data_IF_465781682185
#
_entry.id   IF_465781682185
#
_cell.length_a   1.000
_cell.length_b   1.000
_cell.length_c   1.000
_cell.angle_alpha   90.00
_cell.angle_beta   90.00
_cell.angle_gamma   90.00
#
_symmetry.space_group_name_H-M   'P 1'
#
loop_
_entity.id
_entity.type
_entity.pdbx_description
1 polymer ?
#
# COMPACT_ATOMS: atom_id res chain seq x y z
N UNK A 1 17.92 3.78 -9.76
CA UNK A 1 17.16 2.88 -10.73
C UNK A 1 15.77 2.13 -9.80
N UNK A 2 15.43 2.00 -8.42
CA UNK A 2 14.05 1.49 -7.92
C UNK A 2 13.69 2.79 -7.83
N UNK A 3 13.16 3.87 -7.75
CA UNK A 3 12.94 5.41 -7.38
C UNK A 3 12.72 5.35 -8.91
N UNK A 4 12.74 5.38 -10.26
CA UNK A 4 12.57 5.51 -11.68
C UNK A 4 11.48 4.57 -12.12
N UNK A 5 11.45 3.02 -11.88
CA UNK A 5 11.05 2.31 -11.73
C UNK A 5 9.33 2.69 -11.00
N UNK A 6 9.31 2.74 -9.83
CA UNK A 6 8.38 3.32 -9.06
C UNK A 6 7.56 4.41 -9.31
N UNK A 7 8.33 5.12 -9.78
CA UNK A 7 7.34 6.51 -10.62
C UNK A 7 6.97 5.92 -12.00
N UNK A 8 7.70 4.94 -12.69
CA UNK A 8 6.57 4.51 -13.70
C UNK A 8 5.33 3.62 -13.35
N UNK A 9 5.87 2.60 -12.72
CA UNK A 9 4.55 2.22 -11.52
C UNK A 9 3.59 2.42 -11.22
N UNK A 10 3.52 3.92 -10.55
CA UNK A 10 3.05 5.13 -9.98
C UNK A 10 1.88 5.11 -11.09
N UNK A 11 2.43 5.36 -12.38
CA UNK A 11 1.69 6.26 -13.49
C UNK A 11 0.74 5.26 -14.01
N UNK A 12 0.37 3.89 -14.23
CA UNK A 12 -0.20 2.61 -14.70
C UNK A 12 -1.40 3.14 -13.87
N UNK A 13 -2.10 3.31 -14.88
CA UNK A 13 -3.79 3.24 -15.30
C UNK A 13 -4.68 2.11 -14.73
N UNK A 14 -5.26 2.20 -14.16
CA UNK A 14 -6.14 1.10 -13.68
C UNK A 14 -7.58 0.97 -13.66
N UNK A 15 -7.93 0.30 -14.74
CA UNK A 15 -9.39 0.45 -15.22
C UNK A 15 -10.53 -0.13 -14.17
N UNK A 16 -10.00 -1.56 -14.53
CA UNK A 16 -10.69 -2.38 -12.99
C UNK A 16 -10.89 -2.21 -11.95
N UNK A 17 -11.94 -1.81 -11.04
CA UNK A 17 -11.61 -2.33 -10.04
C UNK A 17 -11.51 -2.83 -8.74
N UNK A 18 -11.57 -3.89 -9.40
CA UNK A 18 -10.86 -5.29 -9.08
C UNK A 18 -9.54 -5.16 -8.64
N UNK A 19 -8.99 -4.80 -9.81
CA UNK A 19 -7.32 -4.55 -10.43
C UNK A 19 -6.90 -3.42 -9.05
N UNK A 20 -7.74 -2.16 -9.24
CA UNK A 20 -7.13 -0.79 -8.36
C UNK A 20 -7.59 -1.47 -6.47
N UNK A 21 -8.57 -2.27 -6.31
CA UNK A 21 -8.84 -2.98 -5.13
C UNK A 21 -7.30 -3.63 -4.56
N UNK A 22 -6.80 -4.79 -4.71
CA UNK A 22 -6.31 -5.79 -5.01
C UNK A 22 -4.79 -4.85 -4.91
N UNK A 23 -4.55 -3.92 -6.03
CA UNK A 23 -3.00 -2.89 -5.51
C UNK A 23 -3.35 -2.01 -4.33
N UNK A 24 -4.57 -1.56 -3.36
CA UNK A 24 -4.54 -1.54 -2.42
C UNK A 24 -4.38 -1.99 -1.15
N UNK A 25 -4.66 -3.14 -1.18
CA UNK A 25 -4.72 -4.10 -0.69
C UNK A 25 -3.22 -4.55 -0.10
N UNK A 26 -2.23 -4.82 -1.16
CA UNK A 26 -1.07 -5.03 -1.03
C UNK A 26 -0.30 -3.66 -0.78
N UNK A 27 -0.65 -2.12 -0.70
CA UNK A 27 0.13 -1.57 -0.71
C UNK A 27 -0.43 -1.38 1.11
N UNK A 28 -1.57 -1.43 1.60
CA UNK A 28 -1.50 -1.20 2.66
C UNK A 28 -1.05 -2.34 3.67
N UNK A 29 -0.89 -3.73 3.35
CA UNK A 29 -0.33 -4.70 3.72
C UNK A 29 1.18 -4.71 4.00
N UNK A 30 1.75 -4.39 3.00
CA UNK A 30 3.34 -4.45 2.99
C UNK A 30 3.46 -2.52 3.57
N UNK A 31 2.90 -1.63 3.46
CA UNK A 31 3.68 -0.16 3.76
C UNK A 31 2.93 0.39 4.80
N UNK A 32 2.10 -0.59 5.28
CA UNK A 32 1.21 -0.05 6.21
C UNK A 32 0.98 -1.08 7.84
N UNK A 33 -0.06 -0.97 8.80
CA UNK A 33 -0.75 -1.56 9.05
C UNK A 33 -1.37 -0.81 10.09
N UNK A 34 -1.92 -1.80 10.82
CA UNK A 34 -3.14 -1.08 12.14
C UNK A 34 -2.69 -0.77 13.32
N UNK A 35 -3.19 0.08 13.77
CA UNK A 35 -2.88 0.95 15.17
C UNK A 35 -4.05 0.60 15.80
N UNK A 36 -4.11 1.06 17.16
CA UNK A 36 -4.87 1.27 18.54
C UNK A 36 -4.95 2.39 18.65
N UNK A 37 -5.55 3.40 18.36
CA UNK A 37 -5.61 4.99 18.79
C UNK A 37 -7.02 5.18 19.79
N UNK A 38 -7.09 5.10 20.98
CA UNK A 38 -8.23 5.44 21.72
C UNK A 38 -9.45 4.31 21.94
N UNK A 39 -8.46 3.17 21.58
CA UNK A 39 -9.75 2.34 21.28
C UNK A 39 -9.96 1.58 19.59
N UNK A 40 -9.73 2.85 19.24
CA UNK A 40 -10.05 2.81 17.37
C UNK A 40 -8.84 2.24 16.55
N UNK A 41 -9.53 1.49 15.44
CA UNK A 41 -8.48 0.54 15.02
C UNK A 41 -8.63 2.11 13.75
N UNK A 42 -6.77 2.39 13.47
CA UNK A 42 -6.20 3.32 12.35
C UNK A 42 -6.04 2.48 11.25
N UNK A 43 -5.99 2.65 10.32
CA UNK A 43 -5.00 2.40 9.15
C UNK A 43 -4.26 3.00 8.67
N UNK A 44 -3.11 2.97 8.65
CA UNK A 44 -1.79 3.82 7.93
C UNK A 44 -0.53 2.96 7.08
N UNK A 45 0.04 3.90 6.28
CA UNK A 45 0.93 3.12 5.30
C UNK A 45 1.08 4.57 4.82
N UNK A 46 2.48 4.27 5.44
CA UNK A 46 4.23 5.15 5.12
C UNK A 46 4.95 4.62 3.81
N UNK A 47 5.09 5.86 2.73
CA UNK A 47 5.62 5.73 1.74
C UNK A 47 6.76 6.84 1.35
N UNK A 48 8.04 6.37 0.65
CA UNK A 48 8.96 7.17 0.24
C UNK A 48 8.59 7.97 -0.41
N UNK A 49 7.82 7.90 -1.82
CA UNK A 49 7.15 8.84 -2.92
C UNK A 49 5.96 9.39 -2.69
N UNK A 50 5.68 10.54 -2.98
CA UNK A 50 4.56 11.24 -2.91
C UNK A 50 3.02 11.05 -3.77
N UNK A 51 3.66 10.63 -4.93
CA UNK A 51 2.84 10.05 -5.83
C UNK A 51 2.02 8.70 -5.79
N UNK A 52 3.13 8.03 -5.38
CA UNK A 52 2.57 6.88 -4.20
C UNK A 52 1.38 6.79 -3.45
N UNK A 53 1.83 7.86 -2.58
CA UNK A 53 0.83 8.28 -1.20
C UNK A 53 -1.01 9.05 -2.04
N UNK A 54 -0.58 9.29 -3.14
CA UNK A 54 -1.38 10.36 -3.61
C UNK A 54 -2.58 9.01 -4.17
N UNK A 55 -2.07 8.60 -4.79
CA UNK A 55 -2.47 7.11 -5.35
C UNK A 55 -3.21 6.61 -4.37
N UNK A 56 -2.80 6.01 -3.69
CA UNK A 56 -3.61 5.11 -2.62
C UNK A 56 -4.54 6.26 -1.89
N UNK A 57 -4.52 7.25 -1.36
CA UNK A 57 -5.22 7.98 -0.74
C UNK A 57 -6.65 8.56 -1.66
N UNK A 58 -5.99 8.57 -2.80
CA UNK A 58 -7.33 8.66 -4.46
C UNK A 58 -7.87 7.43 -3.85
N UNK A 59 -7.34 5.99 -4.17
CA UNK A 59 -7.76 5.01 -4.31
C UNK A 59 -9.24 4.42 -3.42
N UNK A 60 -8.52 4.97 -2.16
CA UNK A 60 -9.25 4.75 -0.45
C UNK A 60 -10.27 5.58 -0.74
N UNK A 61 -10.11 7.19 -1.03
CA UNK A 61 -11.54 7.77 -1.10
C UNK A 61 -12.36 7.11 -1.91
N UNK A 62 -11.86 6.77 -3.43
CA UNK A 62 -12.77 6.26 -4.53
C UNK A 62 -13.00 5.05 -4.33
N UNK A 63 -13.25 4.09 -4.04
CA UNK A 63 -13.12 2.97 -3.76
C UNK A 63 -13.85 2.41 -2.77
N UNK A 64 -13.68 3.41 -1.70
CA UNK A 64 -13.94 2.57 -0.15
C UNK A 64 -14.89 3.37 0.33
N UNK A 65 -15.22 4.71 0.10
CA UNK A 65 -15.47 6.13 0.40
C UNK A 65 -15.36 6.65 1.88
N UNK A 66 -13.77 6.12 1.89
CA UNK A 66 -13.22 6.42 3.49
C UNK A 66 -12.35 8.08 3.30
N UNK A 67 -12.72 8.67 4.18
CA UNK A 67 -11.67 9.90 4.29
C UNK A 67 -10.23 9.55 4.83
N UNK A 68 -9.47 9.95 3.74
CA UNK A 68 -7.99 9.41 3.81
C UNK A 68 -6.93 11.13 4.20
N UNK A 69 -6.23 11.12 5.33
CA UNK A 69 -5.14 12.16 5.84
C UNK A 69 -3.66 11.61 4.62
N UNK A 70 -3.32 12.35 4.59
CA UNK A 70 -1.79 12.32 3.65
C UNK A 70 -0.89 13.61 4.67
N UNK A 71 0.46 13.31 5.03
CA UNK A 71 0.61 13.76 5.78
C UNK A 71 1.93 13.99 5.51
N UNK A 72 3.59 14.67 5.03
CA UNK A 72 4.34 14.71 4.73
C UNK A 72 5.51 14.85 5.51
N UNK A 73 5.72 13.66 6.33
CA UNK A 73 7.38 13.47 7.48
C UNK A 73 8.68 14.07 6.96
N UNK A 74 9.17 15.33 7.41
CA UNK A 74 10.91 15.49 6.80
C UNK A 74 11.54 14.67 7.55
N UNK A 75 12.51 14.15 6.80
CA UNK A 75 13.54 13.13 7.70
C UNK A 75 14.34 13.94 8.28
N UNK A 76 15.47 13.79 9.38
CA UNK A 76 15.95 14.11 10.19
C UNK A 76 17.68 13.85 10.16
N UNK A 77 18.45 13.89 10.55
CA UNK A 77 19.90 13.07 10.91
C UNK A 77 19.80 11.99 9.87
N UNK A 78 20.17 10.87 10.32
CA UNK A 78 20.18 9.78 9.26
C UNK A 78 19.33 9.34 8.27
N UNK A 79 17.99 9.87 8.14
CA UNK A 79 17.38 9.81 7.03
C UNK A 79 17.09 11.16 6.85
N UNK A 80 17.62 10.89 5.30
CA UNK A 80 17.56 11.93 4.80
C UNK A 80 15.95 11.87 3.24
N UNK A 81 15.60 12.98 3.60
CA UNK A 81 14.34 12.60 2.24
C UNK A 81 12.68 12.75 3.04
N UNK A 82 11.78 13.12 2.69
CA UNK A 82 10.80 13.24 2.85
C UNK A 82 9.68 11.09 3.04
N UNK A 83 9.16 11.37 3.93
CA UNK A 83 8.07 10.22 4.08
C UNK A 83 6.53 10.56 4.11
N UNK A 84 5.72 9.81 3.70
CA UNK A 84 4.67 10.21 3.15
C UNK A 84 3.44 9.41 3.80
N UNK A 85 2.98 9.18 4.74
CA UNK A 85 1.82 9.22 5.62
C UNK A 85 0.52 8.92 5.16
N UNK A 86 -0.30 8.10 4.62
CA UNK A 86 -1.71 7.72 4.22
C UNK A 86 -2.56 7.53 5.74
N UNK A 87 -3.20 8.37 6.01
CA UNK A 87 -3.97 7.55 7.35
C UNK A 87 -5.66 7.66 6.95
N UNK A 88 -5.93 6.72 7.84
CA UNK A 88 -7.61 6.27 7.97
C UNK A 88 -8.21 6.09 9.39
N UNK A 89 -8.54 7.30 10.03
CA UNK A 89 -8.87 7.63 11.17
C UNK A 89 -10.60 7.07 11.56
N UNK A 90 -11.41 7.47 10.83
CA UNK A 90 -13.02 7.06 10.47
C UNK A 90 -13.06 6.17 9.87
N UNK A 91 -14.28 5.39 10.13
CA UNK A 91 -14.20 3.80 9.20
C UNK A 91 -12.96 3.13 9.24
N UNK A 92 -11.84 2.84 9.68
CA UNK A 92 -10.40 2.32 9.95
C UNK A 92 -10.36 1.27 9.62
N UNK A 93 -11.88 0.81 10.90
CA UNK A 93 -11.77 -0.80 10.95
C UNK A 93 -12.79 -1.45 9.88
N UNK A 94 -13.63 -0.77 8.98
CA UNK A 94 -14.62 -0.84 8.10
C UNK A 94 -13.42 -1.22 7.01
N UNK A 95 -12.58 0.10 6.69
CA UNK A 95 -11.70 -0.46 5.84
C UNK A 95 -10.71 -1.43 5.75
N UNK A 96 -10.28 -1.77 7.07
CA UNK A 96 -9.35 -3.07 7.82
C UNK A 96 -9.98 -4.24 7.34
N UNK A 97 -11.23 -4.32 7.17
CA UNK A 97 -11.93 -5.33 6.70
C UNK A 97 -12.29 -5.40 5.54
N UNK A 98 -12.55 -4.54 4.31
CA UNK A 98 -12.85 -4.51 3.08
C UNK A 98 -11.67 -4.67 2.07
N UNK A 99 -10.13 -4.46 3.25
CA UNK A 99 -8.98 -4.73 2.49
C UNK A 99 -8.24 -6.00 3.18
N UNK A 100 -8.63 -6.49 3.65
CA UNK A 100 -8.34 -8.07 4.24
C UNK A 100 -7.18 -7.84 4.91
N UNK A 101 -6.79 -6.77 5.70
CA UNK A 101 -5.99 -6.52 6.78
C UNK A 101 -6.42 -7.49 8.06
N UNK A 102 -7.87 -6.88 8.41
CA UNK A 102 -8.43 -8.14 9.44
C UNK A 102 -9.39 -8.77 9.11
N UNK A 103 -9.88 -10.17 9.34
CA UNK A 103 -11.26 -10.81 8.86
C UNK A 103 -12.61 -10.28 9.66
N UNK A 104 -13.55 -10.80 9.32
CA UNK A 104 -14.83 -10.37 9.53
C UNK A 104 -15.10 -10.55 11.21
N UNK A 105 -14.57 -11.16 11.99
CA UNK A 105 -14.09 -10.93 13.76
C UNK A 105 -13.49 -10.36 13.73
N UNK A 106 -12.54 -9.44 12.90
CA UNK A 106 -11.47 -8.44 13.87
C UNK A 106 -10.36 -9.01 13.57
N UNK A 107 -10.03 -9.85 13.44
CA UNK A 107 -8.65 -10.72 13.82
C UNK A 107 -7.60 -10.34 12.42
N UNK A 108 -6.51 -10.13 13.38
CA UNK A 108 -5.21 -9.39 11.96
C UNK A 108 -5.57 -10.99 10.92
N UNK A 109 -5.23 -10.45 9.68
CA UNK A 109 -5.15 -11.70 8.83
C UNK A 109 -3.60 -11.78 8.36
N UNK A 110 -2.61 -12.87 8.12
CA UNK A 110 -1.42 -12.87 7.73
C UNK A 110 -1.66 -12.52 6.31
N UNK A 111 -0.41 -12.25 5.74
CA UNK A 111 -0.78 -11.90 3.87
C UNK A 111 -1.42 -10.90 3.30
N UNK A 112 -2.17 -11.84 2.17
CA UNK A 112 -3.55 -11.09 1.35
C UNK A 112 -4.81 -11.77 1.61
N UNK A 113 -5.44 -10.93 1.52
CA UNK A 113 -7.12 -11.83 1.24
C UNK A 113 -7.11 -12.72 0.14
N UNK A 114 -8.13 -13.56 0.48
CA UNK A 114 -8.48 -14.64 -0.44
C UNK A 114 -8.92 -14.22 -1.90
N UNK A 115 -9.72 -12.78 -1.85
CA UNK A 115 -10.25 -12.43 -2.87
C UNK A 115 -8.78 -11.89 -4.13
N UNK A 116 -7.89 -11.69 -3.09
CA UNK A 116 -7.10 -10.87 -4.17
C UNK A 116 -6.01 -11.81 -4.60
N UNK A 117 -5.27 -13.12 -3.41
CA UNK A 117 -4.62 -14.10 -4.02
C UNK A 117 -5.52 -15.45 -4.97
N UNK A 118 -6.79 -15.53 -4.98
CA UNK A 118 -7.63 -16.43 -5.58
C UNK A 118 -8.28 -15.56 -6.94
N UNK A 119 -8.14 -14.40 -7.38
CA UNK A 119 -8.36 -13.39 -8.14
C UNK A 119 -8.09 -13.88 -9.66
N UNK A 120 -8.02 -13.32 -10.60
CA UNK A 120 -7.95 -13.10 -11.79
C UNK A 120 -5.97 -12.67 -11.75
N UNK A 121 -5.32 -12.83 -13.16
CA UNK A 121 -4.02 -12.68 -13.36
C UNK A 121 -3.53 -11.11 -12.89
N UNK A 122 -4.53 -10.56 -13.59
CA UNK A 122 -4.83 -8.69 -13.57
C UNK A 122 -4.57 -8.09 -11.58
N UNK A 123 -5.39 -9.30 -11.03
CA UNK A 123 -5.10 -8.92 -10.11
C UNK A 123 -3.57 -9.34 -8.89
N UNK A 124 -3.37 -10.43 -9.45
CA UNK A 124 -1.53 -11.14 -8.84
C UNK A 124 -0.89 -9.45 -9.57
N UNK A 125 -1.02 -9.84 -10.82
CA UNK A 125 -0.28 -8.05 -11.27
C UNK A 125 -0.29 -6.95 -10.66
N UNK A 126 -1.62 -6.76 -9.90
CA UNK A 126 -1.87 -5.42 -9.12
C UNK A 126 -1.33 -5.45 -7.83
N UNK A 127 -1.89 -6.69 -7.24
CA UNK A 127 -0.86 -6.94 -6.21
C UNK A 127 0.43 -7.17 -5.69
N UNK A 128 1.13 -7.45 -6.78
CA UNK A 128 2.77 -7.79 -7.02
C UNK A 128 3.44 -6.45 -7.63
N UNK A 129 2.46 -5.26 -8.02
CA UNK A 129 2.80 -3.53 -8.45
C UNK A 129 2.51 -3.19 -7.19
N UNK A 130 1.58 -3.43 -6.37
CA UNK A 130 1.14 -2.46 -4.85
C UNK A 130 2.51 -3.14 -3.92
N UNK A 131 2.77 -4.77 -4.34
CA UNK A 131 3.71 -4.42 -2.67
C UNK A 131 5.47 -4.36 -3.31
N UNK A 132 5.69 -4.39 -4.59
CA UNK A 132 7.05 -3.67 -5.05
C UNK A 132 6.91 -2.05 -4.98
N UNK A 133 5.57 -1.28 -5.18
CA UNK A 133 5.37 0.21 -4.97
C UNK A 133 6.06 0.27 -3.08
N UNK A 134 5.83 -0.63 -1.95
CA UNK A 134 5.38 -0.35 -0.71
C UNK A 134 7.10 -0.48 -0.25
N UNK A 135 7.51 -1.64 -0.71
CA UNK A 135 8.80 -2.28 -0.17
C UNK A 135 9.49 -2.53 -1.54
N UNK A 136 9.37 -2.45 -2.85
CA UNK A 136 10.25 -3.36 -3.75
C UNK A 136 11.59 -2.51 -3.84
N UNK A 137 12.61 -3.42 -4.43
CA UNK A 137 14.00 -2.75 -5.03
C UNK A 137 14.33 -3.50 -5.94
N UNK A 138 15.07 -2.81 -6.62
CA UNK A 138 15.99 -3.12 -7.74
C UNK A 138 17.80 -3.52 -7.34
N UNK A 139 18.42 -4.57 -8.12
CA UNK A 139 19.49 -4.53 -8.22
C UNK A 139 20.13 -3.18 -9.05
N UNK A 140 21.03 -2.88 -9.05
CA UNK A 140 21.50 -1.67 -9.98
C UNK A 140 22.17 -2.44 -11.68
N UNK A 141 22.08 -1.88 -12.48
CA UNK A 141 22.66 -2.79 -13.68
C UNK A 141 24.36 -3.19 -13.67
N UNK A 142 24.68 -3.76 -14.12
CA UNK A 142 26.04 -4.41 -14.20
C UNK A 142 26.42 -5.27 -13.07
N UNK A 143 25.66 -5.52 -12.04
CA UNK A 143 25.64 -6.36 -10.91
C UNK A 143 24.50 -7.82 -11.41
N UNK A 144 24.22 -8.63 -10.53
CA UNK A 144 23.45 -9.64 -10.75
C UNK A 144 21.85 -9.33 -10.17
N UNK A 145 21.40 -9.35 -11.22
CA UNK A 145 19.96 -8.61 -11.53
C UNK A 145 19.35 -9.50 -10.47
N UNK A 146 18.52 -8.69 -9.15
CA UNK A 146 17.78 -9.12 -8.22
C UNK A 146 16.72 -8.22 -8.03
N UNK A 147 15.05 -8.76 -7.91
CA UNK A 147 13.92 -8.03 -7.64
C UNK A 147 13.75 -8.40 -6.20
N UNK A 148 13.51 -7.51 -5.19
CA UNK A 148 13.04 -7.72 -4.21
C UNK A 148 12.36 -7.03 -3.60
N UNK A 149 11.08 -7.67 -3.38
CA UNK A 149 9.96 -7.24 -1.92
C UNK A 149 9.97 -7.71 -0.05
N UNK A 150 10.43 -6.25 0.51
CA UNK A 150 10.01 -7.24 2.05
C UNK A 150 9.02 -7.03 2.27
N UNK A 151 9.09 -7.93 2.93
CA UNK A 151 7.57 -8.28 3.60
C UNK A 151 7.59 -7.84 5.32
N UNK A 152 6.73 -7.50 5.89
CA UNK A 152 6.82 -6.82 7.45
C UNK A 152 6.20 -8.08 7.82
#
# INVERSE_FOLDING_TARGET
MTSAVKDELARVELNKTCCRKAEVSALLRFAGGLHLVAGQIVVEAELDAGQIARRLRKDIVELYGHDAELSVLQGSGIRKGARYVVRVVQGGDVLAKQTGLIDSAGRPIRGLPPSVVGGGICDAEAAWRGAFLAHGSLTEPGRSSALEITAP
#
